data_IF_726544364687
#
_entry.id   IF_726544364687
#
_cell.length_a   1.000
_cell.length_b   1.000
_cell.length_c   1.000
_cell.angle_alpha   90.00
_cell.angle_beta   90.00
_cell.angle_gamma   90.00
#
_symmetry.space_group_name_H-M   'P 1'
#
loop_
_entity.id
_entity.type
_entity.pdbx_description
1 polymer ?
#
# COMPACT_ATOMS: atom_id res chain seq x y z
N UNK A 1 20.76 9.35 -2.32
CA UNK A 1 19.09 9.53 -2.58
C UNK A 1 17.95 9.31 -2.22
N UNK A 2 17.69 7.99 -1.96
CA UNK A 2 16.30 7.84 -0.95
C UNK A 2 16.21 8.16 0.23
N UNK A 3 17.36 8.05 0.94
CA UNK A 3 16.90 8.98 2.47
C UNK A 3 17.25 10.20 2.11
N UNK A 4 17.46 11.08 1.60
CA UNK A 4 17.40 12.52 1.24
C UNK A 4 15.91 12.94 1.20
N UNK A 5 15.36 12.16 0.23
CA UNK A 5 13.96 12.44 -0.66
C UNK A 5 12.59 12.14 0.16
N UNK A 6 13.93 10.67 1.27
CA UNK A 6 12.44 10.69 2.65
C UNK A 6 12.64 11.21 3.44
N UNK A 7 13.48 12.11 4.22
CA UNK A 7 13.48 12.86 5.14
C UNK A 7 13.25 14.05 4.53
N UNK A 8 13.31 14.79 3.91
CA UNK A 8 12.64 16.16 2.90
C UNK A 8 11.20 16.30 3.21
N UNK A 9 10.48 15.22 2.48
CA UNK A 9 8.91 14.98 2.47
C UNK A 9 8.76 14.65 3.52
N UNK A 10 9.00 13.78 4.51
CA UNK A 10 8.54 12.95 5.73
C UNK A 10 8.90 14.76 6.79
N UNK A 11 9.78 15.70 6.83
CA UNK A 11 10.17 17.00 7.56
C UNK A 11 8.77 17.81 7.27
N UNK A 12 8.36 17.79 5.66
CA UNK A 12 7.40 18.95 5.52
C UNK A 12 6.10 18.04 5.80
N UNK A 13 5.93 17.02 5.83
CA UNK A 13 4.35 16.68 6.40
C UNK A 13 4.53 16.90 7.84
N UNK A 14 5.71 16.77 8.63
CA UNK A 14 6.14 16.94 10.20
C UNK A 14 5.45 18.29 10.09
N UNK A 15 5.70 19.28 9.66
CA UNK A 15 5.84 21.00 9.84
C UNK A 15 4.38 21.05 9.52
N UNK A 16 3.46 20.84 8.25
CA UNK A 16 2.00 20.87 8.01
C UNK A 16 1.17 20.29 9.12
N UNK A 17 1.46 18.79 10.05
CA UNK A 17 0.90 18.20 11.05
C UNK A 17 0.95 19.20 12.04
N UNK A 18 2.29 20.32 12.84
CA UNK A 18 2.46 21.05 13.21
C UNK A 18 1.76 22.51 13.01
N UNK A 19 2.01 23.01 12.23
CA UNK A 19 0.87 23.98 11.68
C UNK A 19 -0.70 23.88 11.85
N UNK A 20 -0.88 22.61 11.29
CA UNK A 20 -2.51 21.69 11.50
C UNK A 20 -2.89 22.37 12.53
N UNK A 21 -1.79 21.75 13.73
CA UNK A 21 -2.15 21.98 15.37
C UNK A 21 -2.12 23.06 15.89
N UNK A 22 -1.32 23.81 15.82
CA UNK A 22 -1.49 25.23 16.19
C UNK A 22 -2.34 26.28 15.37
N UNK A 23 -2.94 26.17 14.41
CA UNK A 23 -4.25 26.92 13.56
C UNK A 23 -5.01 25.81 14.90
N UNK A 24 -5.38 25.20 15.16
CA UNK A 24 -6.55 24.88 15.88
C UNK A 24 -6.55 25.03 17.20
N UNK A 25 -5.43 24.68 17.67
CA UNK A 25 -5.15 25.55 19.24
C UNK A 25 -5.90 27.11 19.20
N UNK A 26 -5.06 27.73 18.23
CA UNK A 26 -5.49 29.16 18.39
C UNK A 26 -6.39 29.70 17.98
N UNK A 27 -7.50 28.60 17.26
CA UNK A 27 -9.27 28.71 17.36
C UNK A 27 -9.78 28.46 18.55
N UNK A 28 -9.60 27.58 18.83
CA UNK A 28 -10.20 26.55 20.01
C UNK A 28 -9.67 26.61 21.41
N UNK A 29 -8.08 27.15 21.91
CA UNK A 29 -7.53 26.97 22.89
C UNK A 29 -6.87 25.73 23.24
N UNK A 30 -7.83 24.91 22.74
CA UNK A 30 -7.23 23.23 23.32
C UNK A 30 -6.34 22.25 21.93
N UNK A 31 -5.75 21.79 23.05
CA UNK A 31 -4.57 20.56 22.54
C UNK A 31 -5.33 19.51 22.34
N UNK A 32 -6.54 18.96 22.20
CA UNK A 32 -7.17 18.11 22.48
C UNK A 32 -7.13 17.30 21.21
N UNK A 33 -6.56 16.16 20.81
CA UNK A 33 -6.48 15.34 19.15
C UNK A 33 -7.64 15.23 18.93
N UNK A 34 -8.88 15.21 19.49
CA UNK A 34 -10.31 14.43 18.77
C UNK A 34 -11.11 15.61 18.27
N UNK A 35 -10.61 16.67 18.95
CA UNK A 35 -11.13 17.92 18.40
C UNK A 35 -11.07 18.41 17.89
N UNK A 36 -10.52 18.58 15.98
CA UNK A 36 -10.60 19.43 15.25
C UNK A 36 -11.65 20.23 14.67
N UNK A 37 -11.88 21.52 14.82
CA UNK A 37 -12.88 22.39 14.84
C UNK A 37 -13.17 22.76 13.56
N UNK A 38 -11.90 23.53 13.30
CA UNK A 38 -11.81 24.39 12.21
C UNK A 38 -11.64 23.66 10.88
N UNK A 39 -12.76 24.08 9.54
CA UNK A 39 -12.17 23.17 8.67
C UNK A 39 -10.43 23.44 7.77
N UNK A 40 -9.74 25.05 8.04
CA UNK A 40 -8.60 24.94 7.46
C UNK A 40 -7.61 23.93 8.11
N UNK A 41 -7.40 23.89 9.30
CA UNK A 41 -7.08 22.82 10.30
C UNK A 41 -7.15 21.35 9.80
N UNK A 42 -8.57 20.77 9.53
CA UNK A 42 -8.73 19.56 9.25
C UNK A 42 -8.25 18.83 7.86
N UNK A 43 -8.39 20.38 7.02
CA UNK A 43 -7.48 20.17 5.44
C UNK A 43 -6.30 20.09 5.32
N UNK A 44 -5.61 21.10 6.19
CA UNK A 44 -3.85 20.85 6.31
C UNK A 44 -3.80 19.57 6.68
N UNK A 45 -4.14 19.09 7.81
CA UNK A 45 -3.98 17.70 8.34
C UNK A 45 -4.10 16.57 7.65
N UNK A 46 -5.61 16.84 6.90
CA UNK A 46 -5.73 15.31 5.65
C UNK A 46 -4.16 15.39 4.54
N UNK A 47 -3.93 16.69 4.40
CA UNK A 47 -2.56 16.88 2.99
C UNK A 47 -1.27 16.27 3.86
N UNK A 48 -1.20 16.63 5.02
CA UNK A 48 -0.15 16.40 5.59
C UNK A 48 0.17 14.79 6.08
N UNK A 49 -0.87 14.34 6.23
CA UNK A 49 -1.00 12.54 6.57
C UNK A 49 -1.27 12.27 5.16
N UNK A 50 -1.73 12.58 4.23
CA UNK A 50 -1.85 12.34 3.03
C UNK A 50 0.35 11.69 2.16
N UNK A 51 0.44 13.28 2.42
CA UNK A 51 2.12 13.24 2.60
C UNK A 51 2.70 12.14 2.85
N UNK A 52 2.72 12.01 4.45
CA UNK A 52 3.19 10.60 5.23
C UNK A 52 2.85 9.38 4.78
N UNK A 53 1.52 8.85 4.45
CA UNK A 53 0.87 7.90 3.58
C UNK A 53 1.59 7.35 2.41
N UNK A 54 1.78 9.02 1.46
CA UNK A 54 2.20 8.91 0.06
C UNK A 54 1.05 8.10 -0.85
N UNK A 55 -0.32 8.72 -0.20
CA UNK A 55 -1.24 8.72 -1.33
C UNK A 55 -1.44 9.89 -2.27
N UNK A 56 -1.95 9.80 -3.58
CA UNK A 56 -2.13 10.28 -4.68
C UNK A 56 -2.38 11.45 -4.21
N UNK A 57 -2.42 12.61 -4.61
CA UNK A 57 -0.92 12.88 -6.01
C UNK A 57 0.28 13.32 -5.02
N UNK A 58 0.53 13.23 -3.71
CA UNK A 58 1.68 13.20 -2.87
C UNK A 58 2.50 11.69 -2.67
N UNK A 59 2.33 10.78 -3.95
CA UNK A 59 2.18 10.03 -3.95
C UNK A 59 4.13 9.49 -4.27
N UNK A 60 4.41 10.44 -4.86
CA UNK A 60 5.88 10.28 -5.94
C UNK A 60 7.10 9.90 -5.56
N UNK A 61 6.95 10.20 -4.35
CA UNK A 61 8.56 9.73 -3.11
C UNK A 61 8.06 8.14 -3.22
N UNK A 62 7.21 7.52 -3.22
CA UNK A 62 7.22 6.23 -2.36
C UNK A 62 7.35 5.69 -3.28
N UNK A 63 7.70 5.29 -4.64
CA UNK A 63 8.12 4.54 -5.32
C UNK A 63 9.82 4.85 -5.96
N UNK A 64 10.24 5.70 -5.58
CA UNK A 64 11.67 6.16 -5.32
C UNK A 64 12.22 5.82 -4.24
N UNK A 65 12.20 6.35 -3.43
CA UNK A 65 12.50 5.89 -1.80
C UNK A 65 12.43 4.14 -1.84
N UNK A 66 11.27 3.58 -2.18
CA UNK A 66 11.85 2.27 -2.36
C UNK A 66 12.49 1.57 -2.95
N UNK A 67 12.36 2.06 -4.00
CA UNK A 67 13.29 1.51 -5.32
C UNK A 67 15.15 1.33 -4.40
N UNK A 68 15.34 2.90 -4.18
CA UNK A 68 16.84 3.05 -3.69
C UNK A 68 16.74 2.15 -2.29
N UNK A 69 16.16 2.01 -1.55
CA UNK A 69 16.24 1.19 -0.28
C UNK A 69 16.66 -0.15 -0.59
N UNK A 70 16.94 -1.09 0.92
CA UNK A 70 17.53 -2.62 0.77
C UNK A 70 15.67 -3.24 1.11
N UNK A 71 15.60 -4.60 0.77
CA UNK A 71 13.99 -4.84 1.13
C UNK A 71 13.95 -4.92 2.36
N UNK A 72 14.48 -4.99 3.46
CA UNK A 72 14.03 -4.76 4.85
C UNK A 72 13.39 -3.62 5.22
N UNK A 73 14.28 -2.76 4.46
CA UNK A 73 13.80 -1.04 4.98
C UNK A 73 12.45 -0.59 4.25
N UNK A 74 12.55 -1.52 2.56
CA UNK A 74 11.27 -1.11 2.35
C UNK A 74 10.07 -2.08 2.78
N UNK A 75 10.14 -3.30 3.51
CA UNK A 75 8.96 -3.59 4.63
C UNK A 75 8.76 -2.98 5.39
N UNK A 76 9.97 -2.77 6.19
CA UNK A 76 9.33 -1.39 6.92
C UNK A 76 8.86 -0.14 6.75
N UNK A 77 9.10 0.26 5.86
CA UNK A 77 8.53 1.42 5.42
C UNK A 77 7.18 1.59 4.68
N UNK A 78 6.89 0.12 3.87
CA UNK A 78 5.45 -0.43 3.68
C UNK A 78 4.29 -0.51 4.64
N UNK A 79 4.74 -1.03 5.92
CA UNK A 79 4.18 -1.64 7.12
C UNK A 79 3.89 -0.73 8.08
N UNK A 80 5.19 -0.28 8.70
CA UNK A 80 5.43 0.17 10.24
C UNK A 80 4.90 1.66 10.05
N UNK A 81 5.49 2.16 9.11
CA UNK A 81 5.53 3.52 9.06
C UNK A 81 4.23 4.05 8.56
N UNK A 82 3.41 3.08 8.14
CA UNK A 82 1.99 3.24 7.72
C UNK A 82 0.89 3.33 8.79
N UNK A 83 1.45 2.87 10.41
CA UNK A 83 0.38 3.01 11.58
C UNK A 83 0.11 4.10 12.05
N UNK A 84 1.14 4.56 12.14
CA UNK A 84 1.09 6.11 12.84
C UNK A 84 0.09 7.09 12.08
N UNK A 85 0.28 7.44 11.13
CA UNK A 85 -0.75 8.38 10.21
C UNK A 85 -2.04 7.76 10.03
N UNK A 86 -2.26 6.46 10.02
CA UNK A 86 -3.34 5.64 10.14
C UNK A 86 -4.39 5.93 11.27
N UNK A 87 -3.56 6.10 12.20
CA UNK A 87 -4.21 6.28 13.94
C UNK A 87 -4.56 7.61 13.87
N UNK A 88 -3.70 8.46 13.24
CA UNK A 88 -4.10 9.41 13.80
C UNK A 88 -5.53 10.03 12.93
N UNK A 89 -5.64 9.98 11.64
CA UNK A 89 -6.18 9.41 10.78
C UNK A 89 -7.73 8.83 11.36
N UNK A 90 -7.52 7.56 12.21
CA UNK A 90 -8.67 7.02 12.91
C UNK A 90 -9.30 7.88 14.25
N UNK A 91 -8.49 8.58 14.62
CA UNK A 91 -9.02 9.27 15.99
C UNK A 91 -9.50 10.52 15.78
N UNK A 92 -9.55 10.97 13.93
CA UNK A 92 -9.78 12.47 14.01
C UNK A 92 -11.14 12.25 12.68
N UNK A 93 -11.70 10.88 12.73
CA UNK A 93 -12.49 10.63 11.37
C UNK A 93 -14.08 11.72 11.36
N UNK A 94 -14.20 11.70 12.25
CA UNK A 94 -15.77 12.46 12.95
C UNK A 94 -15.75 13.92 12.09
N UNK A 95 -14.26 14.80 12.56
CA UNK A 95 -14.07 16.06 11.53
C UNK A 95 -12.98 15.90 10.22
N UNK A 96 -12.69 14.89 9.47
CA UNK A 96 -12.27 14.95 8.48
C UNK A 96 -13.63 15.29 7.19
N UNK A 97 -12.83 16.13 6.13
CA UNK A 97 -13.46 16.22 4.66
C UNK A 97 -13.66 15.07 4.13
N UNK A 98 -15.24 14.36 4.19
CA UNK A 98 -14.94 13.26 3.24
C UNK A 98 -15.19 13.19 1.87
N UNK A 99 -15.54 14.76 1.37
CA UNK A 99 -15.29 14.93 -0.06
C UNK A 99 -13.63 14.33 -0.69
N UNK A 100 -12.87 15.28 0.02
CA UNK A 100 -11.35 15.35 -0.25
C UNK A 100 -10.55 13.92 0.02
N UNK A 101 -11.04 13.17 1.08
CA UNK A 101 -10.71 11.88 1.19
C UNK A 101 -11.28 11.02 0.24
N UNK A 102 -12.52 10.66 -0.18
CA UNK A 102 -13.16 10.30 -1.71
C UNK A 102 -12.42 10.37 -2.90
N UNK A 103 -12.11 11.94 -2.92
CA UNK A 103 -10.73 12.31 -4.06
C UNK A 103 -9.78 11.89 -4.19
N UNK A 104 -9.38 11.95 -3.31
CA UNK A 104 -7.91 11.21 -2.97
C UNK A 104 -7.82 9.57 -3.13
N UNK A 105 -9.03 9.40 -2.44
CA UNK A 105 -8.97 7.43 -2.71
C UNK A 105 -8.64 7.23 -4.10
N UNK A 106 -9.86 7.56 -4.75
CA UNK A 106 -9.90 7.58 -6.46
C UNK A 106 -8.86 7.59 -7.29
N UNK A 107 -8.47 8.98 -6.92
CA UNK A 107 -6.89 9.41 -7.56
C UNK A 107 -5.92 8.22 -7.37
N UNK A 108 -5.39 7.59 -5.97
CA UNK A 108 -4.63 6.61 -5.73
C UNK A 108 -4.94 5.57 -6.13
N UNK A 109 -6.25 4.78 -6.19
CA UNK A 109 -6.83 3.59 -6.79
C UNK A 109 -6.06 3.60 -8.27
N UNK A 110 -6.51 4.86 -8.57
CA UNK A 110 -6.23 5.19 -10.31
C UNK A 110 -4.60 4.94 -10.62
N UNK A 111 -3.65 6.15 -10.03
CA UNK A 111 -2.79 6.17 -10.15
C UNK A 111 -1.74 4.46 -9.97
N UNK A 112 -1.65 4.24 -8.89
CA UNK A 112 -1.63 2.80 -8.26
C UNK A 112 -2.11 1.57 -8.81
N UNK A 113 -2.65 1.65 -10.16
CA UNK A 113 -3.16 0.85 -11.14
C UNK A 113 -2.33 1.22 -12.02
N UNK A 114 -2.38 2.43 -12.68
CA UNK A 114 -1.71 2.60 -14.11
C UNK A 114 -0.33 2.63 -13.83
N UNK A 115 0.09 3.42 -13.22
CA UNK A 115 1.58 3.52 -12.66
C UNK A 115 2.19 1.74 -12.61
N UNK A 116 1.78 1.10 -11.69
CA UNK A 116 1.88 -0.14 -11.61
C UNK A 116 2.19 -1.32 -12.69
N UNK A 117 1.30 -0.85 -13.97
CA UNK A 117 1.57 -1.76 -14.98
C UNK A 117 2.79 -1.66 -15.42
N UNK A 118 3.46 -0.49 -15.62
CA UNK A 118 4.74 -0.06 -16.50
C UNK A 118 5.79 -0.44 -15.41
N UNK A 119 5.79 -0.91 -14.79
CA UNK A 119 7.36 -1.12 -13.76
C UNK A 119 7.94 -2.44 -13.94
N UNK A 120 9.12 -2.42 -14.06
CA UNK A 120 9.86 -4.21 -13.88
C UNK A 120 10.62 -4.73 -12.62
N UNK A 121 10.28 -3.27 -11.65
CA UNK A 121 11.04 -3.26 -10.17
C UNK A 121 10.04 -4.15 -9.23
N UNK A 122 10.76 -5.53 -8.47
CA UNK A 122 9.13 -5.93 -7.71
C UNK A 122 9.35 -4.53 -6.68
N UNK A 123 10.34 -3.78 -6.36
CA UNK A 123 9.84 -2.64 -5.10
C UNK A 123 8.75 -1.38 -5.47
N UNK A 124 9.21 -1.11 -6.96
CA UNK A 124 8.13 -0.43 -7.85
C UNK A 124 7.10 -0.65 -7.40
N UNK A 125 6.52 -2.26 -7.94
CA UNK A 125 5.20 -2.74 -8.40
C UNK A 125 4.52 -2.66 -6.73
N UNK A 126 5.47 -2.85 -5.52
CA UNK A 126 4.81 -3.03 -4.59
C UNK A 126 4.83 -1.61 -3.64
N UNK A 127 5.53 -0.45 -4.11
CA UNK A 127 5.19 1.37 -3.92
C UNK A 127 4.15 0.91 -4.79
N UNK A 128 3.06 1.28 -5.58
CA UNK A 128 2.17 0.84 -6.83
C UNK A 128 1.10 0.53 -5.81
N UNK A 129 1.41 -0.65 -5.39
CA UNK A 129 0.28 -1.68 -4.62
C UNK A 129 -0.43 -0.79 -3.27
N UNK A 130 0.89 -0.52 -2.66
CA UNK A 130 0.71 0.20 -1.43
C UNK A 130 -0.36 1.32 -1.79
N UNK A 131 -0.07 2.10 -2.44
CA UNK A 131 -0.98 3.72 -3.09
C UNK A 131 -2.16 3.13 -3.09
N UNK A 132 -2.61 2.21 -4.28
CA UNK A 132 -4.14 1.47 -4.24
C UNK A 132 -4.63 1.08 -3.05
N UNK A 133 -4.15 0.26 -2.50
CA UNK A 133 -4.58 -0.33 -0.99
C UNK A 133 -4.82 0.75 -0.11
N UNK A 134 -3.88 1.71 -0.02
CA UNK A 134 -4.08 3.32 0.79
C UNK A 134 -5.35 3.44 0.31
N UNK A 135 -5.91 4.09 -0.39
CA UNK A 135 -6.83 4.48 -1.72
C UNK A 135 -7.72 3.65 -1.09
N UNK A 136 -8.14 2.29 -0.89
CA UNK A 136 -9.41 2.08 -0.31
C UNK A 136 -9.81 1.34 1.08
N UNK A 137 -8.79 1.97 1.74
CA UNK A 137 -8.43 2.34 3.31
C UNK A 137 -9.49 3.79 3.88
N UNK A 138 -9.21 4.63 2.62
CA UNK A 138 -9.27 6.14 2.58
C UNK A 138 -10.91 6.53 2.49
N UNK A 139 -11.04 5.53 1.47
CA UNK A 139 -12.00 5.56 0.93
C UNK A 139 -13.63 5.38 2.20
N UNK A 140 -12.74 4.48 2.94
CA UNK A 140 -14.51 3.82 3.59
C UNK A 140 -13.81 4.68 5.23
N UNK A 141 -12.49 5.38 5.09
CA UNK A 141 -12.21 5.67 6.65
C UNK A 141 -13.71 6.69 7.16
N UNK A 142 -14.15 7.57 6.37
CA UNK A 142 -15.31 7.77 7.25
C UNK A 142 -16.46 7.63 7.16
N UNK A 143 -16.72 6.11 7.17
CA UNK A 143 -17.77 5.38 6.88
C UNK A 143 -17.89 4.47 7.78
N UNK A 144 -16.74 3.72 8.04
CA UNK A 144 -16.68 2.60 8.95
C UNK A 144 -15.00 2.49 9.22
N UNK A 145 -14.71 3.16 10.67
CA UNK A 145 -13.32 2.59 11.16
C UNK A 145 -13.06 1.20 11.30
N UNK A 146 -13.92 0.42 11.45
CA UNK A 146 -13.62 -0.82 11.60
C UNK A 146 -13.28 -1.44 10.24
N UNK A 147 -13.86 -1.42 9.05
CA UNK A 147 -13.52 -1.61 7.85
C UNK A 147 -11.77 -0.70 7.14
N UNK A 148 -11.71 0.12 7.90
CA UNK A 148 -10.48 0.74 7.42
C UNK A 148 -9.55 -0.22 8.20
N UNK A 149 -9.49 -0.23 9.66
CA UNK A 149 -8.29 -1.19 10.49
C UNK A 149 -8.38 -2.63 9.87
N UNK A 150 -9.66 -2.94 9.23
CA UNK A 150 -9.45 -4.82 8.75
C UNK A 150 -8.97 -4.59 7.33
N UNK A 151 -8.98 -3.33 6.86
CA UNK A 151 -8.23 -3.55 5.29
C UNK A 151 -6.71 -3.62 5.62
N UNK A 152 -6.62 -2.49 6.51
CA UNK A 152 -4.73 -2.18 7.03
C UNK A 152 -4.54 -3.55 7.69
N UNK A 153 -4.87 -4.39 8.33
CA UNK A 153 -4.68 -5.69 8.98
C UNK A 153 -4.38 -6.88 7.60
N UNK A 154 -5.42 -6.98 7.18
CA UNK A 154 -5.00 -7.71 5.80
C UNK A 154 -3.49 -7.48 5.11
N UNK A 155 -3.81 -5.85 4.32
CA UNK A 155 -2.67 -5.56 3.63
C UNK A 155 -1.45 -5.60 4.24
N UNK A 156 -1.35 -5.64 5.70
CA UNK A 156 -0.42 -5.55 6.13
C UNK A 156 0.69 -6.82 6.50
N UNK A 157 -0.55 -8.04 6.85
CA UNK A 157 -0.45 -9.53 6.25
C UNK A 157 0.46 -9.70 5.22
N UNK A 158 -0.64 -9.54 4.13
CA UNK A 158 -0.26 -9.70 2.90
C UNK A 158 1.52 -9.42 2.39
N UNK A 159 1.23 -8.23 2.46
CA UNK A 159 2.65 -7.28 2.33
C UNK A 159 4.10 -7.88 2.69
N UNK A 160 3.86 -8.02 4.18
CA UNK A 160 5.13 -8.73 4.90
C UNK A 160 4.99 -9.85 4.48
N UNK A 161 4.04 -11.18 3.93
CA UNK A 161 4.44 -12.67 3.42
C UNK A 161 5.14 -12.48 2.00
N UNK A 162 5.08 -11.16 1.32
CA UNK A 162 5.14 -11.09 0.22
C UNK A 162 7.10 -10.83 0.14
N UNK A 163 7.39 -9.67 0.95
CA UNK A 163 8.67 -8.75 1.18
C UNK A 163 9.21 -9.95 2.02
N UNK A 164 8.68 -10.96 2.83
CA UNK A 164 9.72 -11.91 3.54
C UNK A 164 10.32 -13.09 2.52
N UNK A 165 9.60 -13.97 1.28
CA UNK A 165 9.97 -14.42 0.13
C UNK A 165 10.56 -13.58 -0.64
N UNK A 166 10.61 -12.49 -0.66
CA UNK A 166 11.47 -11.56 -2.01
C UNK A 166 12.94 -11.41 -1.16
N UNK A 167 12.80 -11.08 0.40
CA UNK A 167 14.00 -11.59 1.33
C UNK A 167 14.95 -12.76 1.24
N UNK A 168 14.24 -13.37 1.48
CA UNK A 168 14.63 -15.18 1.20
C UNK A 168 15.04 -15.18 0.40
N UNK A 169 14.90 -15.10 -0.64
CA UNK A 169 14.91 -15.23 -2.86
C UNK A 169 16.25 -13.67 -2.92
N UNK A 170 16.18 -12.63 -2.24
CA UNK A 170 16.88 -11.68 -2.98
C UNK A 170 15.98 -11.26 -3.82
N UNK A 171 14.78 -11.19 -4.19
CA UNK A 171 14.48 -10.98 -5.67
C UNK A 171 14.28 -9.86 -6.09
N UNK A 172 14.54 -9.19 -6.92
CA UNK A 172 14.79 -7.54 -6.94
C UNK A 172 13.81 -7.25 -8.01
N UNK A 173 13.67 -7.95 -9.44
CA UNK A 173 13.29 -7.93 -10.31
C UNK A 173 12.37 -9.14 -11.02
N UNK A 174 11.59 -8.75 -11.60
CA UNK A 174 10.89 -9.56 -12.99
C UNK A 174 11.24 -10.97 -13.13
N UNK A 175 12.94 -11.05 -13.59
CA UNK A 175 13.65 -11.99 -13.86
C UNK A 175 13.85 -12.87 -12.90
N UNK A 176 14.29 -12.27 -11.91
CA UNK A 176 14.32 -12.99 -10.73
C UNK A 176 13.03 -13.76 -9.74
N UNK A 177 12.11 -13.07 -10.05
CA UNK A 177 10.97 -13.63 -9.84
C UNK A 177 10.75 -14.80 -10.58
N UNK A 178 10.96 -15.10 -11.92
CA UNK A 178 10.87 -16.48 -12.80
C UNK A 178 12.02 -17.90 -12.15
N UNK A 179 13.22 -17.38 -11.53
CA UNK A 179 13.96 -18.50 -11.40
C UNK A 179 13.57 -18.67 -9.96
N UNK A 180 12.14 -18.71 -9.55
CA UNK A 180 11.73 -18.72 -7.75
C UNK A 180 11.58 -20.44 -7.16
N UNK A 181 11.00 -21.06 -8.63
CA UNK A 181 10.91 -22.58 -9.20
C UNK A 181 11.83 -23.71 -8.60
N UNK A 182 13.27 -22.63 -9.48
CA UNK A 182 14.05 -23.56 -9.15
C UNK A 182 14.73 -23.59 -7.49
N UNK A 183 14.54 -22.48 -7.21
CA UNK A 183 15.10 -22.31 -5.60
C UNK A 183 13.96 -23.38 -4.88
N UNK A 184 12.99 -22.97 -4.75
CA UNK A 184 11.88 -23.95 -4.32
C UNK A 184 10.69 -23.86 -4.21
N UNK A 185 9.94 -25.18 -4.85
CA UNK A 185 8.60 -24.83 -5.56
C UNK A 185 7.59 -24.40 -4.19
N UNK A 186 7.56 -24.88 -2.85
CA UNK A 186 6.86 -24.55 -1.78
C UNK A 186 6.78 -22.80 -1.86
N UNK A 187 7.83 -21.97 -1.97
CA UNK A 187 7.67 -21.05 -2.31
C UNK A 187 7.08 -20.56 -3.63
N UNK A 188 7.01 -20.65 -4.25
CA UNK A 188 6.46 -20.34 -4.93
C UNK A 188 5.04 -20.49 -5.41
N UNK A 189 4.90 -21.57 -4.82
CA UNK A 189 2.82 -21.87 -4.43
C UNK A 189 2.26 -20.69 -3.46
N UNK A 190 3.12 -20.42 -2.66
CA UNK A 190 2.67 -19.61 -1.49
C UNK A 190 2.82 -18.47 -2.19
N UNK A 191 4.07 -17.97 -2.61
CA UNK A 191 4.19 -15.98 -3.54
C UNK A 191 2.77 -16.01 -4.45
N UNK A 192 2.40 -17.37 -5.45
CA UNK A 192 1.05 -16.96 -6.18
C UNK A 192 -0.02 -16.54 -5.29
N UNK A 193 -0.04 -17.33 -4.10
CA UNK A 193 -1.63 -17.16 -3.25
C UNK A 193 -1.25 -15.93 -2.64
N UNK A 194 0.17 -15.25 -2.46
CA UNK A 194 -0.03 -14.00 -1.86
C UNK A 194 -0.46 -12.52 -3.18
N UNK A 195 0.27 -13.04 -4.27
CA UNK A 195 0.00 -12.09 -5.39
C UNK A 195 -1.84 -12.11 -5.96
N UNK A 196 -2.18 -13.04 -5.85
CA UNK A 196 -3.60 -13.19 -6.32
C UNK A 196 -4.67 -13.03 -5.21
N UNK A 197 -3.94 -13.14 -3.98
CA UNK A 197 -4.95 -11.99 -2.88
C UNK A 197 -4.84 -10.41 -2.69
N UNK A 198 -3.51 -10.35 -3.33
CA UNK A 198 -3.13 -8.55 -2.98
C UNK A 198 -4.00 -8.47 -4.24
N UNK A 199 -4.27 -8.85 -5.26
CA UNK A 199 -5.31 -8.66 -6.42
C UNK A 199 -6.69 -8.99 -5.72
N UNK A 200 -7.25 -9.48 -4.70
CA UNK A 200 -8.71 -9.42 -4.94
C UNK A 200 -9.27 -10.46 -5.14
N UNK A 201 -8.89 -12.10 -5.57
CA UNK A 201 -9.58 -12.42 -6.29
C UNK A 201 -11.00 -13.11 -5.23
N UNK A 202 -11.68 -13.96 -6.10
CA UNK A 202 -12.92 -14.19 -4.85
C UNK A 202 -12.46 -16.35 -4.83
N UNK A 203 -11.85 -16.50 -3.74
CA UNK A 203 -11.52 -17.34 -2.77
C UNK A 203 -10.69 -16.62 -1.54
N UNK A 204 -9.92 -15.86 -1.64
CA UNK A 204 -8.57 -15.59 -0.83
C UNK A 204 -9.48 -14.38 0.22
N UNK A 205 -8.30 -14.20 0.99
CA UNK A 205 -9.08 -13.10 2.36
C UNK A 205 -8.68 -11.52 1.17
N UNK A 206 -7.56 -11.48 0.93
CA UNK A 206 -7.94 -10.01 0.32
C UNK A 206 -9.31 -9.57 -0.60
N UNK A 207 -9.85 -10.34 -0.86
CA UNK A 207 -11.18 -9.95 -1.74
C UNK A 207 -12.14 -9.41 -0.20
N UNK A 208 -11.83 -9.88 0.74
CA UNK A 208 -13.16 -9.82 1.22
C UNK A 208 -13.14 -8.01 1.83
N UNK A 209 -11.98 -7.09 2.25
CA UNK A 209 -12.14 -6.12 2.35
C UNK A 209 -12.63 -5.39 1.34
N UNK A 210 -12.55 -5.22 0.06
CA UNK A 210 -12.85 -4.43 -1.21
C UNK A 210 -14.20 -4.75 -1.23
N UNK A 211 -14.40 -5.89 -1.32
CA UNK A 211 -16.18 -6.58 -0.85
C UNK A 211 -17.11 -5.61 -0.12
N UNK A 212 -16.24 -5.53 0.82
CA UNK A 212 -17.43 -5.20 2.45
C UNK A 212 -16.93 -3.65 2.07
N UNK A 213 -16.26 -2.98 1.84
CA UNK A 213 -16.00 -1.68 0.81
C UNK A 213 -17.09 -1.30 0.36
N UNK A 214 -17.17 -2.02 -0.44
CA UNK A 214 -18.26 -1.51 -2.02
C UNK A 214 -19.68 -1.89 -1.47
N UNK A 215 -19.83 -2.69 -0.44
CA UNK A 215 -21.07 -3.18 -0.03
C UNK A 215 -21.65 -1.77 0.90
N UNK A 216 -20.96 -1.53 1.71
CA UNK A 216 -21.15 0.31 2.55
C UNK A 216 -21.24 1.43 1.45
N UNK A 217 -20.16 1.27 0.65
CA UNK A 217 -20.54 2.63 -0.32
C UNK A 217 -22.15 2.58 -1.22
N UNK A 218 -22.13 1.49 -1.58
CA UNK A 218 -23.13 1.19 -2.23
C UNK A 218 -24.59 1.37 -1.05
N UNK A 219 -24.68 1.26 0.30
CA UNK A 219 -25.62 1.78 1.31
C UNK A 219 -25.53 3.22 1.41
N UNK A 220 -24.75 3.57 1.36
CA UNK A 220 -24.29 5.15 1.63
C UNK A 220 -24.32 5.93 0.07
N UNK A 221 -25.45 5.28 -0.80
CA UNK A 221 -26.06 6.00 -2.28
C UNK A 221 -24.59 5.88 -2.94
N UNK A 222 -23.20 5.47 -2.74
CA UNK A 222 -22.13 6.91 -3.48
C UNK A 222 -21.97 5.03 -4.44
N UNK A 223 -22.99 4.85 -5.43
CA UNK A 223 -22.86 4.04 -6.31
C UNK A 223 -21.90 4.12 -7.28
N UNK A 224 -21.92 5.30 -8.21
CA UNK A 224 -20.68 5.57 -8.95
C UNK A 224 -19.49 5.54 -8.97
N UNK A 225 -19.18 6.04 -7.38
CA UNK A 225 -17.77 6.18 -7.39
C UNK A 225 -17.14 4.24 -6.31
N UNK A 226 -17.81 3.56 -6.54
CA UNK A 226 -17.91 2.55 -5.89
C UNK A 226 -17.69 1.18 -7.40
N UNK A 227 -18.30 1.82 -8.45
CA UNK A 227 -18.23 1.08 -10.15
C UNK A 227 -16.84 1.75 -10.53
N UNK A 228 -16.39 2.93 -10.27
CA UNK A 228 -15.01 3.26 -10.32
C UNK A 228 -14.06 2.66 -9.85
N UNK A 229 -14.21 2.54 -8.32
CA UNK A 229 -12.98 2.00 -8.03
C UNK A 229 -12.92 0.06 -7.93
N UNK A 230 -14.12 0.11 -8.70
CA UNK A 230 -14.15 -1.73 -8.81
C UNK A 230 -13.28 -1.79 -10.25
N UNK A 231 -13.59 -0.81 -11.24
CA UNK A 231 -12.73 -1.27 -12.39
C UNK A 231 -11.48 -0.60 -12.25
N UNK A 232 -10.97 0.06 -11.83
CA UNK A 232 -9.47 0.60 -11.35
C UNK A 232 -8.73 -0.44 -10.32
N UNK A 233 -9.60 -1.10 -9.64
CA UNK A 233 -8.67 -2.35 -8.84
C UNK A 233 -8.46 -3.36 -9.90
N UNK A 234 -9.33 -3.39 -10.81
CA UNK A 234 -9.01 -4.71 -12.53
C UNK A 234 -7.52 -4.19 -12.77
N UNK A 235 -7.37 -2.81 -12.93
CA UNK A 235 -5.90 -2.58 -13.67
C UNK A 235 -4.75 -2.79 -12.45
N UNK A 236 -5.10 -2.99 -11.40
CA UNK A 236 -4.26 -3.27 -10.24
C UNK A 236 -4.17 -5.01 -10.50
N UNK A 237 -5.00 -5.56 -10.71
CA UNK A 237 -4.98 -6.97 -10.56
C UNK A 237 -3.97 -7.62 -12.17
N UNK A 238 -3.98 -6.83 -12.88
CA UNK A 238 -3.34 -7.10 -14.04
C UNK A 238 -1.53 -7.44 -13.91
N UNK A 239 -1.19 -6.36 -12.97
CA UNK A 239 0.47 -6.36 -12.80
C UNK A 239 0.77 -7.32 -11.73
N UNK A 240 -0.56 -7.65 -11.08
CA UNK A 240 -0.54 -8.93 -9.94
C UNK A 240 -0.45 -10.52 -10.91
N UNK A 241 -1.19 -10.41 -11.90
CA UNK A 241 -1.98 -11.80 -12.85
C UNK A 241 -0.32 -11.83 -13.80
N UNK A 242 -0.04 -10.71 -14.39
CA UNK A 242 1.41 -10.86 -14.38
C UNK A 242 2.50 -11.78 -14.23
N UNK A 243 2.40 -10.65 -12.86
CA UNK A 243 3.90 -11.84 -12.11
C UNK A 243 3.64 -13.17 -11.74
N UNK A 244 2.43 -13.50 -11.27
CA UNK A 244 2.52 -14.78 -10.98
C UNK A 244 2.52 -15.62 -12.43
N UNK A 245 1.87 -15.25 -13.55
CA UNK A 245 2.47 -15.62 -14.58
C UNK A 245 3.99 -16.30 -15.14
N UNK A 246 4.37 -14.86 -14.79
CA UNK A 246 6.13 -14.95 -14.89
C UNK A 246 7.01 -16.30 -14.28
N UNK A 247 6.14 -16.18 -12.51
CA UNK A 247 7.21 -16.66 -11.59
C UNK A 247 6.36 -18.30 -11.19
N UNK A 248 5.51 -18.79 -11.71
CA UNK A 248 4.84 -19.88 -11.50
C UNK A 248 4.16 -20.81 -12.86
N UNK A 249 3.59 -19.88 -13.50
CA UNK A 249 3.02 -20.69 -14.66
C UNK A 249 3.89 -20.95 -15.46
N UNK A 250 4.61 -19.91 -16.07
CA UNK A 250 6.32 -20.79 -16.82
C UNK A 250 7.36 -20.92 -16.38
N UNK A 251 7.91 -21.62 -16.79
CA UNK A 251 9.09 -21.94 -16.84
C UNK A 251 10.43 -21.31 -17.43
N UNK A 252 11.04 -20.12 -17.15
CA UNK A 252 11.88 -19.38 -17.55
C UNK A 252 13.02 -20.17 -17.78
N UNK A 253 14.13 -19.73 -18.66
CA UNK A 253 15.42 -21.01 -18.58
C UNK A 253 16.45 -20.14 -17.60
N UNK A 254 16.52 -21.38 -16.84
CA UNK A 254 17.61 -21.75 -15.77
C UNK A 254 19.08 -21.52 -16.42
N UNK A 255 19.79 -20.64 -15.36
CA UNK A 255 21.46 -20.01 -16.12
C UNK A 255 21.91 -21.69 -15.32
N UNK A 256 23.22 -22.09 -15.63
CA UNK A 256 23.69 -23.22 -15.03
C UNK A 256 24.23 -23.09 -13.32
N UNK A 257 24.43 -22.39 -12.87
CA UNK A 257 24.36 -21.13 -11.62
C UNK A 257 23.61 -21.62 -10.67
N UNK A 258 22.26 -22.39 -11.24
CA UNK A 258 21.29 -22.85 -10.40
C UNK A 258 21.68 -23.64 -9.79
N UNK A 259 22.25 -25.21 -10.78
CA UNK A 259 22.70 -26.13 -9.71
C UNK A 259 23.52 -26.05 -8.46
N UNK A 260 24.27 -25.06 -8.40
CA UNK A 260 25.17 -24.72 -6.77
C UNK A 260 23.92 -24.35 -5.97
N UNK A 261 23.05 -23.28 -6.36
CA UNK A 261 22.24 -22.82 -5.09
C UNK A 261 21.06 -24.35 -4.35
N UNK A 262 21.08 -25.42 -5.07
CA UNK A 262 20.28 -26.15 -4.45
C UNK A 262 21.11 -26.91 -3.27
N UNK A 263 22.41 -26.82 -3.63
CA UNK A 263 23.18 -27.36 -2.48
C UNK A 263 22.98 -27.30 -1.16
N UNK A 264 23.00 -25.66 -1.11
CA UNK A 264 23.12 -24.39 0.35
C UNK A 264 21.63 -24.82 0.58
N UNK A 265 21.32 -25.04 1.55
CA UNK A 265 20.19 -24.93 2.86
C UNK A 265 19.83 -23.17 2.86
N UNK A 266 18.88 -22.65 2.66
CA UNK A 266 18.62 -21.06 3.28
C UNK A 266 18.89 -20.75 4.37
N UNK A 267 19.80 -20.11 4.99
CA UNK A 267 20.05 -19.35 5.69
C UNK A 267 19.21 -19.07 6.44
N UNK A 268 18.59 -19.77 7.87
CA UNK A 268 17.53 -19.27 8.52
C UNK A 268 17.91 -18.00 9.02
N UNK A 269 16.85 -16.97 8.53
CA UNK A 269 16.85 -15.71 9.22
C UNK A 269 15.98 -15.45 10.34
N UNK A 270 17.37 -15.73 11.12
CA UNK A 270 16.44 -15.20 13.29
C UNK A 270 16.74 -14.01 13.10
#
# INVERSE_FOLDING_TARGET
EAATKYFIIQAAASSLILFSSIMNAWHTGTWNITQLSTYPSTITLTIALSMKLGLAPMHFWLPEVMQGTTLSSALIITTWQKLPPMSLLLMTTNHLPPLALLTMAIVSILVGGWSGLNQIQMRKIMAFSSIAHLGWMMAILTMSQKLAILTLLIYMMMTSSLFLIMISTSTKTFKDMSQLWTISPTLTTTCMLTLMSLGGLPPLIGFLPKWFILKELTNNHLILTAIIMAIFSLLSLMFYMRLTYTATLTISPNTTNSMMKWRFKPTNIT
#
